data_IF_664491970785
#
_entry.id   IF_664491970785
#
_cell.length_a   1.000
_cell.length_b   1.000
_cell.length_c   1.000
_cell.angle_alpha   90.00
_cell.angle_beta   90.00
_cell.angle_gamma   90.00
#
_symmetry.space_group_name_H-M   'P 1'
#
loop_
_entity.id
_entity.type
_entity.pdbx_description
1 polymer ?
#
# COMPACT_ATOMS: atom_id res chain seq x y z
N UNK A 1 -29.97 -19.84 -71.89
CA UNK A 1 -30.52 -20.69 -72.05
C UNK A 1 -29.53 -21.72 -72.37
N UNK A 2 -29.71 -22.69 -71.46
CA UNK A 2 -28.73 -23.77 -71.89
C UNK A 2 -27.99 -24.20 -70.64
N UNK A 3 -28.31 -25.49 -69.50
CA UNK A 3 -27.82 -25.94 -68.23
C UNK A 3 -27.11 -27.29 -68.92
N UNK A 4 -26.08 -27.42 -68.48
CA UNK A 4 -25.27 -28.90 -67.92
C UNK A 4 -24.36 -28.67 -67.15
N UNK A 5 -24.05 -29.15 -65.69
CA UNK A 5 -23.77 -30.15 -64.93
C UNK A 5 -22.32 -31.03 -64.72
N UNK A 6 -22.29 -31.08 -63.90
CA UNK A 6 -21.20 -32.10 -62.84
C UNK A 6 -19.92 -31.71 -63.01
N UNK A 7 -18.65 -31.64 -61.84
CA UNK A 7 -18.85 -32.65 -60.82
C UNK A 7 -18.03 -32.24 -59.81
N UNK A 8 -18.33 -32.95 -58.24
CA UNK A 8 -17.87 -32.51 -57.70
C UNK A 8 -16.79 -33.37 -56.97
N UNK A 9 -15.61 -32.42 -56.30
CA UNK A 9 -15.15 -33.71 -55.16
C UNK A 9 -14.14 -32.54 -53.76
N UNK A 10 -14.12 -32.97 -53.04
CA UNK A 10 -12.93 -32.52 -51.47
C UNK A 10 -13.07 -31.17 -50.97
N UNK A 11 -13.80 -31.81 -50.00
CA UNK A 11 -13.45 -31.25 -48.51
C UNK A 11 -12.30 -30.26 -48.26
N UNK A 12 -12.25 -29.22 -47.48
CA UNK A 12 -11.34 -29.24 -45.83
C UNK A 12 -12.43 -28.21 -45.24
N UNK A 13 -12.16 -29.07 -44.00
CA UNK A 13 -13.30 -28.58 -42.91
C UNK A 13 -12.92 -26.99 -42.89
N UNK A 14 -14.10 -26.12 -41.58
CA UNK A 14 -14.18 -25.15 -41.35
C UNK A 14 -15.02 -25.18 -40.28
N UNK A 15 -14.98 -26.10 -39.03
CA UNK A 15 -15.86 -26.10 -37.58
C UNK A 15 -15.00 -25.56 -36.10
N UNK A 16 -14.79 -24.23 -36.65
CA UNK A 16 -13.91 -23.59 -35.63
C UNK A 16 -14.95 -22.42 -34.91
N UNK A 17 -15.46 -23.45 -34.09
CA UNK A 17 -15.44 -22.86 -32.15
C UNK A 17 -16.32 -21.53 -32.14
N UNK A 18 -17.67 -21.37 -32.18
CA UNK A 18 -17.94 -20.62 -31.54
C UNK A 18 -18.21 -20.41 -30.27
N UNK A 19 -17.10 -20.66 -29.28
CA UNK A 19 -17.23 -20.49 -28.12
C UNK A 19 -17.74 -19.22 -27.77
N UNK A 20 -18.58 -19.09 -27.13
CA UNK A 20 -19.07 -17.80 -26.40
C UNK A 20 -17.96 -16.88 -25.85
N UNK A 21 -18.15 -15.44 -27.06
CA UNK A 21 -17.50 -14.90 -26.55
C UNK A 21 -18.61 -14.28 -25.16
N UNK A 22 -18.70 -14.64 -24.03
CA UNK A 22 -19.72 -14.27 -22.56
C UNK A 22 -18.00 -13.40 -22.34
N UNK A 23 -17.92 -12.50 -22.86
CA UNK A 23 -16.85 -11.17 -22.48
C UNK A 23 -17.66 -10.94 -21.39
N UNK A 24 -17.05 -11.44 -19.88
CA UNK A 24 -17.80 -10.64 -18.41
C UNK A 24 -17.00 -9.31 -18.76
N UNK A 25 -17.90 -8.53 -19.45
CA UNK A 25 -17.84 -7.02 -18.73
C UNK A 25 -18.19 -7.06 -17.47
N UNK A 26 -16.37 -7.48 -16.49
CA UNK A 26 -16.93 -6.85 -15.60
C UNK A 26 -17.25 -5.33 -15.88
N UNK A 27 -17.99 -4.47 -15.53
CA UNK A 27 -18.27 -3.56 -15.40
C UNK A 27 -18.07 -3.40 -14.37
N UNK A 28 -16.73 -2.23 -14.65
CA UNK A 28 -16.33 -1.41 -13.58
C UNK A 28 -17.21 -0.31 -13.04
N UNK A 29 -18.36 -1.07 -12.59
CA UNK A 29 -19.44 -0.31 -11.93
C UNK A 29 -18.66 0.33 -10.78
N UNK A 30 -18.43 1.85 -10.67
CA UNK A 30 -17.77 2.60 -9.92
C UNK A 30 -17.98 2.16 -8.32
N UNK A 31 -17.05 1.30 -7.66
CA UNK A 31 -17.01 0.83 -6.49
C UNK A 31 -17.68 1.85 -5.72
N UNK A 32 -18.73 1.98 -4.87
CA UNK A 32 -19.47 3.13 -3.89
C UNK A 32 -18.05 3.75 -3.29
N UNK A 33 -17.73 5.21 -4.15
CA UNK A 33 -16.60 6.22 -3.92
C UNK A 33 -17.17 6.62 -2.93
N UNK A 34 -16.99 6.13 -1.73
CA UNK A 34 -17.48 7.27 -0.38
C UNK A 34 -17.07 8.53 -0.83
N UNK A 35 -17.73 9.61 -0.36
CA UNK A 35 -17.99 11.25 -0.74
C UNK A 35 -16.48 11.80 0.09
N UNK A 36 -16.33 10.62 1.31
CA UNK A 36 -15.34 11.23 2.30
C UNK A 36 -15.09 9.68 3.39
N UNK A 37 -14.09 9.95 4.26
CA UNK A 37 -13.77 8.31 4.54
C UNK A 37 -15.17 8.54 5.56
N UNK A 38 -15.04 7.18 5.92
CA UNK A 38 -16.88 6.93 6.87
C UNK A 38 -16.00 7.34 8.41
N UNK A 39 -17.33 7.87 8.70
CA UNK A 39 -16.99 8.76 10.45
C UNK A 39 -16.69 7.25 11.26
N UNK A 40 -16.75 6.00 10.89
CA UNK A 40 -16.24 4.60 11.85
C UNK A 40 -15.07 4.56 11.58
N UNK A 41 -14.22 5.11 10.41
CA UNK A 41 -13.09 4.77 10.52
C UNK A 41 -12.29 5.23 11.07
N UNK A 42 -12.54 6.14 11.13
CA UNK A 42 -12.02 7.47 11.83
C UNK A 42 -11.50 7.53 13.35
N UNK A 43 -13.31 7.30 13.87
CA UNK A 43 -13.53 6.74 15.75
C UNK A 43 -12.81 5.45 15.72
N UNK A 44 -12.13 4.29 14.62
CA UNK A 44 -11.68 3.61 15.24
C UNK A 44 -10.49 2.97 15.12
N UNK A 45 -9.78 4.37 14.55
CA UNK A 45 -8.28 3.82 13.64
C UNK A 45 -7.46 3.58 15.00
N UNK A 46 -6.60 2.90 14.65
CA UNK A 46 -5.59 2.75 15.57
C UNK A 46 -4.63 3.49 16.12
N UNK A 47 -4.30 3.43 17.01
CA UNK A 47 -2.71 4.17 17.77
C UNK A 47 -1.55 3.23 17.39
N UNK A 48 -0.76 3.47 17.36
CA UNK A 48 0.27 2.80 17.12
C UNK A 48 1.55 3.39 18.29
N UNK A 49 2.03 2.47 19.24
CA UNK A 49 3.35 3.32 19.85
C UNK A 49 4.61 2.42 19.35
N UNK A 50 4.90 3.65 19.43
CA UNK A 50 6.79 3.65 18.88
C UNK A 50 7.67 3.14 19.63
N UNK A 51 8.38 2.53 19.42
CA UNK A 51 9.86 2.21 20.64
C UNK A 51 10.46 3.16 21.05
N UNK A 52 10.75 3.67 22.07
CA UNK A 52 11.22 4.83 22.55
C UNK A 52 12.81 5.26 22.13
N UNK A 53 13.73 4.49 22.02
CA UNK A 53 14.92 4.12 21.48
C UNK A 53 14.76 4.04 19.97
N UNK A 54 13.82 4.09 19.14
CA UNK A 54 13.81 3.94 17.62
C UNK A 54 14.07 5.47 16.68
N UNK A 55 15.43 5.49 16.73
CA UNK A 55 15.83 6.65 15.45
C UNK A 55 14.74 6.99 14.35
N UNK A 56 14.16 6.23 13.64
CA UNK A 56 13.63 6.00 12.18
C UNK A 56 12.18 6.24 12.83
N UNK A 57 11.86 7.57 12.99
CA UNK A 57 9.99 7.95 12.92
C UNK A 57 9.39 7.51 12.01
N UNK A 58 7.90 7.87 11.82
CA UNK A 58 7.27 8.31 10.74
C UNK A 58 7.54 8.96 9.95
N UNK A 59 7.53 9.28 8.61
CA UNK A 59 7.91 10.25 7.79
C UNK A 59 7.09 10.73 6.28
N UNK A 60 6.86 11.50 6.17
CA UNK A 60 5.70 11.75 5.02
C UNK A 60 6.33 11.32 3.96
N UNK A 61 5.51 10.49 2.69
CA UNK A 61 5.81 9.83 1.85
C UNK A 61 6.21 10.61 0.66
N UNK A 62 6.03 12.47 0.89
CA UNK A 62 6.44 13.49 -0.12
C UNK A 62 7.28 13.83 -0.20
N UNK A 63 8.43 13.47 1.54
CA UNK A 63 9.83 13.60 1.15
C UNK A 63 10.68 12.63 1.01
N UNK A 64 10.61 11.60 0.76
CA UNK A 64 10.75 10.91 -0.53
C UNK A 64 10.81 11.39 -1.52
N UNK A 65 9.94 11.40 -2.29
CA UNK A 65 9.45 12.14 -3.37
C UNK A 65 10.47 13.00 -3.61
N UNK A 66 10.87 13.95 -2.96
CA UNK A 66 11.97 15.19 -2.84
C UNK A 66 13.56 15.04 -2.84
N UNK A 67 13.46 13.70 -2.25
CA UNK A 67 14.95 13.27 -2.25
C UNK A 67 15.18 11.72 -2.66
N UNK A 68 14.64 11.79 -3.87
CA UNK A 68 14.59 10.76 -5.26
C UNK A 68 14.18 10.86 -6.23
N UNK A 69 14.74 10.10 -7.48
CA UNK A 69 14.25 10.76 -8.71
C UNK A 69 14.00 9.00 -9.11
N UNK A 70 13.37 9.35 -10.37
CA UNK A 70 12.66 7.82 -11.17
C UNK A 70 13.38 7.22 -11.60
N UNK A 71 14.13 6.04 -12.14
CA UNK A 71 15.05 5.43 -12.46
C UNK A 71 14.51 4.06 -13.20
N UNK A 72 14.99 3.89 -14.02
CA UNK A 72 14.70 2.05 -15.07
C UNK A 72 16.41 2.11 -14.86
N UNK A 73 16.73 0.55 -14.47
CA UNK A 73 17.93 -0.21 -14.14
C UNK A 73 18.99 0.86 -13.95
N UNK A 74 18.75 1.98 -12.80
CA UNK A 74 19.76 2.77 -12.30
C UNK A 74 19.67 4.26 -13.26
N UNK A 75 19.24 4.28 -14.36
CA UNK A 75 19.31 5.62 -15.53
C UNK A 75 17.83 6.25 -14.98
N UNK A 76 18.31 7.72 -15.02
CA UNK A 76 17.47 8.29 -14.64
C UNK A 76 16.47 8.13 -15.70
N UNK A 77 14.75 8.22 -15.40
CA UNK A 77 13.81 8.17 -16.85
C UNK A 77 13.99 9.80 -17.32
N UNK A 78 13.90 9.83 -18.75
CA UNK A 78 13.20 11.34 -19.13
C UNK A 78 11.70 11.65 -19.15
N UNK A 79 11.62 12.91 -19.29
CA UNK A 79 10.55 13.91 -19.15
C UNK A 79 9.68 13.54 -18.05
N UNK A 80 10.22 13.15 -17.23
CA UNK A 80 9.24 13.36 -15.82
C UNK A 80 9.35 14.72 -15.26
N UNK A 81 7.79 14.60 -14.61
CA UNK A 81 7.57 16.41 -13.72
C UNK A 81 8.43 16.68 -12.60
N UNK A 82 8.96 18.14 -12.67
CA UNK A 82 9.98 18.68 -12.13
C UNK A 82 8.89 19.77 -11.54
N UNK A 83 9.28 19.55 -10.12
CA UNK A 83 8.85 19.02 -8.74
C UNK A 83 8.21 17.25 -9.17
N UNK A 84 8.74 16.17 -8.95
CA UNK A 84 7.77 14.91 -8.53
C UNK A 84 6.97 15.46 -7.41
N UNK A 85 5.79 15.30 -7.17
CA UNK A 85 4.84 15.33 -6.32
C UNK A 85 3.44 14.05 -5.97
N UNK A 86 3.23 14.04 -4.65
CA UNK A 86 1.94 13.32 -4.62
C UNK A 86 0.66 13.87 -5.66
N UNK A 87 0.78 14.54 -6.17
CA UNK A 87 -0.17 15.48 -7.32
C UNK A 87 -0.23 14.64 -9.01
N UNK A 88 1.14 14.58 -9.30
CA UNK A 88 1.67 14.05 -9.68
C UNK A 88 2.79 12.73 -10.14
N UNK A 89 2.65 11.94 -9.67
CA UNK A 89 3.53 10.75 -9.19
C UNK A 89 2.46 9.45 -10.14
N UNK A 90 1.26 10.11 -10.50
CA UNK A 90 1.01 8.99 -11.56
C UNK A 90 1.52 8.99 -12.99
N UNK A 91 1.49 10.23 -13.58
CA UNK A 91 2.49 10.18 -14.66
C UNK A 91 3.95 9.19 -14.92
N UNK A 92 4.40 8.42 -13.85
CA UNK A 92 5.33 7.68 -13.87
C UNK A 92 4.52 6.28 -14.66
N UNK A 93 3.24 6.16 -14.49
CA UNK A 93 2.42 4.99 -15.09
C UNK A 93 2.87 4.99 -16.56
N UNK A 94 2.65 6.00 -17.66
CA UNK A 94 2.90 5.97 -19.02
C UNK A 94 4.59 6.66 -19.14
N UNK A 95 5.18 6.58 -18.03
CA UNK A 95 6.65 6.58 -18.41
C UNK A 95 7.85 4.81 -17.96
N UNK A 96 6.67 4.06 -18.07
CA UNK A 96 6.79 2.54 -17.95
C UNK A 96 6.27 2.05 -16.83
N UNK A 97 5.96 2.61 -15.55
CA UNK A 97 5.16 2.08 -14.99
C UNK A 97 5.78 1.59 -13.88
N UNK A 98 5.58 0.19 -13.97
CA UNK A 98 6.27 -1.20 -12.81
C UNK A 98 7.44 -1.25 -12.92
N UNK A 99 8.06 -1.20 -14.12
CA UNK A 99 9.18 -0.82 -14.27
C UNK A 99 10.57 0.41 -13.97
N UNK A 100 9.70 1.32 -13.28
CA UNK A 100 9.83 2.88 -12.80
C UNK A 100 10.14 2.38 -10.89
N UNK A 101 11.44 2.71 -10.96
CA UNK A 101 11.52 2.69 -9.79
C UNK A 101 12.22 4.46 -9.03
N UNK A 102 11.50 4.23 -7.83
CA UNK A 102 12.43 5.54 -6.94
C UNK A 102 13.56 5.62 -6.57
N UNK A 103 14.56 6.33 -6.96
CA UNK A 103 15.72 5.75 -6.18
C UNK A 103 16.31 7.23 -6.04
N UNK A 104 16.76 7.12 -4.31
CA UNK A 104 17.08 8.00 -3.52
C UNK A 104 18.19 9.04 -4.35
N UNK A 105 18.68 9.96 -4.32
CA UNK A 105 19.58 10.99 -4.87
C UNK A 105 21.03 10.77 -4.10
N UNK A 106 21.11 10.48 -2.39
CA UNK A 106 22.34 10.41 -1.94
C UNK A 106 23.12 8.59 -1.63
N UNK A 107 22.02 7.55 -1.85
CA UNK A 107 21.80 6.51 -1.57
C UNK A 107 22.26 6.13 -0.51
N UNK A 108 21.30 4.89 -0.03
CA UNK A 108 20.95 4.66 1.47
C UNK A 108 22.31 4.46 2.34
N UNK A 109 23.67 4.22 1.99
CA UNK A 109 24.42 4.73 3.18
C UNK A 109 24.92 5.98 3.79
N UNK A 110 24.10 6.90 2.88
CA UNK A 110 24.80 8.28 3.27
C UNK A 110 23.82 9.02 4.37
N UNK A 111 22.79 7.68 5.11
CA UNK A 111 21.87 8.21 5.76
C UNK A 111 21.96 9.62 6.76
N UNK A 112 20.90 10.09 4.98
CA UNK A 112 20.71 11.22 5.21
C UNK A 112 19.70 11.85 6.55
N UNK A 113 19.68 12.92 7.41
CA UNK A 113 18.84 13.80 7.96
C UNK A 113 17.26 12.97 7.68
N UNK A 114 16.42 12.97 6.62
CA UNK A 114 15.37 12.87 6.12
C UNK A 114 14.88 11.37 6.69
N UNK A 115 15.76 10.26 6.96
CA UNK A 115 15.39 9.39 6.90
C UNK A 115 15.60 8.72 8.33
N UNK A 116 15.18 9.63 9.13
CA UNK A 116 14.88 9.77 10.71
C UNK A 116 13.37 9.80 10.84
N UNK A 117 13.00 10.55 9.87
CA UNK A 117 11.70 11.10 9.67
C UNK A 117 11.06 12.10 10.79
N UNK A 118 9.69 12.23 11.24
CA UNK A 118 9.41 12.87 12.36
C UNK A 118 8.70 12.64 13.87
N UNK A 119 9.26 13.19 14.78
CA UNK A 119 9.24 12.26 15.70
C UNK A 119 7.81 13.23 16.43
N UNK A 120 7.41 11.94 16.99
CA UNK A 120 5.63 12.79 17.51
C UNK A 120 5.97 13.52 18.80
N UNK A 121 4.61 14.79 18.94
CA UNK A 121 4.99 15.44 19.53
C UNK A 121 4.07 14.92 20.81
N UNK A 122 3.92 15.87 21.98
CA UNK A 122 3.39 15.13 23.56
C UNK A 122 2.15 14.67 23.65
N UNK A 123 1.67 14.97 22.12
CA UNK A 123 0.14 14.34 22.05
C UNK A 123 0.17 13.51 20.64
N UNK A 124 1.18 12.71 20.68
CA UNK A 124 1.33 11.90 19.43
C UNK A 124 1.04 11.90 17.84
N UNK A 125 1.23 13.87 17.57
CA UNK A 125 0.98 14.15 16.63
C UNK A 125 2.09 13.85 16.06
N UNK A 126 2.80 13.71 14.64
CA UNK A 126 3.60 14.26 13.87
C UNK A 126 3.72 15.65 13.44
N UNK A 127 4.27 16.41 13.64
CA UNK A 127 4.14 17.97 13.21
C UNK A 127 4.51 18.19 12.15
N UNK A 128 3.61 19.10 10.97
CA UNK A 128 4.19 19.15 9.64
C UNK A 128 4.52 18.19 8.58
N UNK A 129 3.98 16.55 8.98
CA UNK A 129 4.32 15.02 8.21
C UNK A 129 2.78 14.93 8.48
N UNK A 130 2.74 14.38 6.81
CA UNK A 130 1.63 13.32 6.66
C UNK A 130 2.09 12.08 6.61
N UNK A 131 2.28 11.65 7.50
CA UNK A 131 3.16 10.25 8.12
C UNK A 131 1.96 9.18 7.65
N UNK A 132 0.76 8.62 7.63
CA UNK A 132 0.08 8.21 7.50
C UNK A 132 -1.53 8.14 6.24
N UNK A 133 -1.59 6.90 5.37
CA UNK A 133 -2.88 6.90 4.42
C UNK A 133 -3.80 5.91 5.11
N UNK A 134 -4.90 6.52 4.59
CA UNK A 134 -5.92 5.66 4.67
C UNK A 134 -6.55 5.20 3.72
N UNK A 135 -6.64 4.09 3.36
CA UNK A 135 -7.39 3.24 1.99
C UNK A 135 -8.62 2.49 2.72
N UNK A 136 -9.25 2.57 1.83
CA UNK A 136 -10.94 2.40 2.75
C UNK A 136 -11.33 1.32 1.26
N UNK A 137 -11.68 0.07 1.68
CA UNK A 137 -12.25 -0.80 0.73
C UNK A 137 -13.66 -1.38 0.91
N UNK A 138 -14.59 -0.85 0.20
CA UNK A 138 -15.86 -0.89 0.29
C UNK A 138 -16.00 -2.41 -0.23
N UNK A 139 -16.86 -3.28 -0.18
CA UNK A 139 -17.23 -5.00 -0.29
C UNK A 139 -18.11 -4.56 -1.36
N UNK A 140 -18.97 -3.68 -1.56
CA UNK A 140 -19.77 -3.49 -2.29
C UNK A 140 -21.42 -4.63 -1.88
N UNK A 141 -21.85 -5.28 -0.90
CA UNK A 141 -22.49 -5.68 -0.02
C UNK A 141 -23.48 -4.75 0.76
N UNK A 142 -22.80 -3.64 0.84
CA UNK A 142 -23.97 -2.55 1.51
C UNK A 142 -23.74 -2.87 3.12
N UNK A 143 -22.56 -3.45 3.59
CA UNK A 143 -21.73 -3.76 5.32
C UNK A 143 -20.64 -3.86 5.78
N UNK A 144 -20.08 -4.61 4.57
CA UNK A 144 -18.87 -4.97 4.51
C UNK A 144 -17.64 -3.44 4.49
N UNK A 145 -17.05 -3.80 5.35
CA UNK A 145 -15.78 -2.31 4.44
C UNK A 145 -14.36 -2.72 5.30
N UNK A 146 -13.33 -2.72 4.40
CA UNK A 146 -12.19 -2.77 5.04
C UNK A 146 -11.20 -1.71 5.19
N UNK A 147 -10.75 -0.95 6.23
CA UNK A 147 -10.04 0.14 6.44
C UNK A 147 -8.34 -0.17 6.70
N UNK A 148 -7.96 0.21 6.01
CA UNK A 148 -5.87 0.23 5.83
C UNK A 148 -5.85 1.54 6.43
N UNK A 149 -4.83 1.41 7.74
CA UNK A 149 -4.33 2.41 7.98
C UNK A 149 -2.84 2.65 7.99
N UNK A 150 -1.82 2.65 6.55
CA UNK A 150 -0.88 3.00 6.16
C UNK A 150 0.18 3.70 6.78
N UNK A 151 1.69 3.25 7.48
CA UNK A 151 2.44 3.72 8.50
C UNK A 151 3.74 4.26 7.56
N UNK A 152 4.21 5.46 6.99
CA UNK A 152 5.29 5.54 6.39
C UNK A 152 6.42 5.56 7.55
N UNK A 153 7.65 4.86 6.42
CA UNK A 153 9.02 5.26 7.09
C UNK A 153 10.20 5.71 6.15
N UNK A 154 10.72 6.78 6.40
CA UNK A 154 11.53 6.83 5.51
C UNK A 154 12.92 5.96 5.32
N UNK A 155 13.09 5.05 6.74
CA UNK A 155 14.47 4.16 5.99
C UNK A 155 13.68 3.29 7.28
N UNK A 156 14.08 1.78 7.46
CA UNK A 156 13.87 0.80 7.84
C UNK A 156 15.49 0.27 8.37
N UNK A 157 15.66 0.10 9.55
CA UNK A 157 16.69 -0.38 10.18
C UNK A 157 16.61 -1.99 10.42
N UNK A 158 16.90 -3.19 9.67
CA UNK A 158 16.29 -4.42 9.71
C UNK A 158 17.53 -5.14 10.65
N UNK A 159 16.91 -6.51 11.11
CA UNK A 159 17.49 -6.73 12.10
C UNK A 159 18.56 -7.19 12.28
N UNK A 160 19.26 -6.92 13.85
CA UNK A 160 20.66 -7.50 13.94
C UNK A 160 20.37 -8.96 14.29
N UNK A 161 21.27 -9.81 13.27
CA UNK A 161 21.63 -11.40 14.07
C UNK A 161 22.81 -11.32 14.58
N UNK A 162 23.11 -11.71 15.39
CA UNK A 162 24.32 -12.46 15.73
C UNK A 162 25.56 -10.83 15.51
N UNK A 163 24.57 -9.77 15.71
CA UNK A 163 25.69 -8.60 14.92
C UNK A 163 25.99 -8.14 13.87
N UNK A 164 25.41 -8.71 12.84
CA UNK A 164 25.20 -8.61 11.72
C UNK A 164 24.04 -7.81 11.04
N UNK A 165 23.34 -6.64 10.84
CA UNK A 165 22.71 -6.26 10.37
C UNK A 165 21.80 -6.72 8.79
N UNK A 166 20.90 -7.21 8.87
CA UNK A 166 20.13 -7.79 7.69
C UNK A 166 18.37 -7.21 7.26
N UNK A 167 18.35 -6.47 6.11
CA UNK A 167 17.62 -5.91 5.35
C UNK A 167 17.17 -4.10 5.82
N UNK A 168 18.09 -3.93 5.33
CA UNK A 168 17.92 -2.39 5.84
C UNK A 168 17.65 -1.79 4.25
N UNK A 169 16.45 -0.76 4.02
CA UNK A 169 15.83 -0.17 3.23
C UNK A 169 15.19 0.91 3.04
N UNK A 170 15.17 1.33 2.07
CA UNK A 170 14.88 2.77 2.02
C UNK A 170 12.94 3.00 1.72
N UNK A 171 12.32 3.39 2.33
CA UNK A 171 11.02 3.60 2.39
C UNK A 171 10.50 2.03 2.96
N UNK A 172 9.65 2.24 3.96
CA UNK A 172 9.06 0.75 4.40
C UNK A 172 7.39 1.30 4.90
N UNK A 173 6.68 0.39 4.15
CA UNK A 173 4.95 0.79 4.71
C UNK A 173 4.74 -0.42 5.22
N UNK A 174 4.39 0.02 6.54
CA UNK A 174 3.49 -0.69 7.39
C UNK A 174 2.21 -0.51 7.50
N UNK A 175 1.47 -1.07 8.06
CA UNK A 175 -0.16 -1.56 8.63
C UNK A 175 -1.11 -1.73 9.08
N UNK A 176 -2.06 -1.35 9.67
CA UNK A 176 -3.29 -1.94 10.13
C UNK A 176 -4.20 -2.21 9.56
N UNK A 177 -5.18 -3.15 9.73
CA UNK A 177 -6.35 -2.98 8.61
C UNK A 177 -7.26 -3.32 10.13
N UNK A 178 -8.07 -2.53 9.36
CA UNK A 178 -9.47 -3.02 10.20
C UNK A 178 -10.86 -3.50 9.66
N UNK A 179 -11.20 -4.34 9.81
CA UNK A 179 -12.78 -5.21 9.18
C UNK A 179 -13.63 -4.56 9.73
N UNK A 180 -14.78 -4.12 9.27
CA UNK A 180 -15.83 -3.36 9.62
C UNK A 180 -17.17 -4.41 9.07
N UNK A 181 -18.04 -4.32 9.79
CA UNK A 181 -19.33 -5.05 9.32
C UNK A 181 -20.53 -3.95 10.32
N UNK A 182 -21.56 -3.00 9.28
CA UNK A 182 -22.12 -2.30 9.74
C UNK A 182 -21.65 -1.28 10.36
N UNK A 183 -20.98 -1.04 9.85
CA UNK A 183 -19.77 -0.08 10.96
C UNK A 183 -18.94 -0.20 11.89
N UNK A 184 -19.64 -1.31 12.63
CA UNK A 184 -19.13 -1.98 13.74
C UNK A 184 -17.23 -2.64 13.45
N UNK A 185 -16.62 -2.50 14.26
CA UNK A 185 -15.56 -3.27 14.34
C UNK A 185 -15.47 -4.75 13.97
N UNK A 186 -14.78 -5.86 13.28
CA UNK A 186 -14.72 -7.23 13.69
C UNK A 186 -13.60 -8.10 13.67
N UNK A 187 -12.57 -7.45 13.09
CA UNK A 187 -11.08 -8.03 13.64
C UNK A 187 -10.22 -6.44 12.79
N UNK A 188 -9.11 -6.96 13.40
CA UNK A 188 -7.82 -6.20 12.76
C UNK A 188 -6.76 -7.46 12.68
N UNK A 189 -5.88 -6.91 11.60
CA UNK A 189 -4.55 -7.15 11.22
C UNK A 189 -3.86 -6.30 11.45
N UNK A 190 -2.57 -6.84 11.93
CA UNK A 190 -1.42 -6.55 12.02
C UNK A 190 -0.63 -6.66 11.40
N UNK A 191 0.31 -5.97 10.19
CA UNK A 191 1.03 -6.56 9.40
C UNK A 191 2.80 -6.69 10.23
N UNK A 192 2.81 -7.58 9.61
CA UNK A 192 4.61 -8.47 9.81
C UNK A 192 5.43 -8.29 8.56
N UNK A 193 6.22 -7.49 8.02
CA UNK A 193 6.75 -7.26 6.94
C UNK A 193 5.95 -8.03 5.83
N UNK A 194 6.04 -9.34 4.92
CA UNK A 194 5.21 -9.69 4.30
C UNK A 194 4.51 -10.55 4.87
N UNK A 195 3.66 -10.71 5.67
CA UNK A 195 2.80 -11.23 6.11
C UNK A 195 2.22 -10.52 7.96
N UNK A 196 1.79 -10.86 8.47
CA UNK A 196 0.89 -10.48 9.79
C UNK A 196 0.00 -11.22 10.20
N UNK A 197 -0.82 -10.67 11.35
CA UNK A 197 -1.70 -11.52 12.18
C UNK A 197 -2.71 -10.96 11.99
N UNK A 198 -3.73 -11.45 12.63
CA UNK A 198 -5.50 -11.31 12.90
C UNK A 198 -5.86 -11.31 13.92
N UNK A 199 -6.77 -10.73 14.75
CA UNK A 199 -7.42 -10.78 16.12
C UNK A 199 -8.63 -10.26 15.68
N UNK A 200 -9.70 -11.10 16.13
CA UNK A 200 -10.73 -10.04 16.70
C UNK A 200 -10.87 -9.31 17.19
N UNK A 201 -11.87 -7.92 16.75
CA UNK A 201 -11.26 -6.61 17.31
C UNK A 201 -11.55 -6.61 18.90
N UNK A 202 -12.57 -7.49 19.49
CA UNK A 202 -12.52 -7.65 20.91
C UNK A 202 -11.66 -8.27 21.40
N UNK A 203 -10.37 -9.23 21.15
CA UNK A 203 -9.20 -9.91 21.58
C UNK A 203 -8.24 -8.68 21.86
N UNK A 204 -8.00 -7.60 21.14
CA UNK A 204 -7.15 -6.80 21.18
C UNK A 204 -6.87 -5.61 22.09
N UNK A 205 -5.88 -5.14 22.55
CA UNK A 205 -5.88 -4.56 23.16
C UNK A 205 -6.22 -2.92 22.51
N UNK A 206 -6.70 -1.86 23.47
CA UNK A 206 -7.59 -0.69 23.12
C UNK A 206 -7.07 0.37 24.31
N UNK A 207 -6.95 1.73 23.62
CA UNK A 207 -7.09 2.69 24.09
C UNK A 207 -8.42 3.57 23.73
N UNK A 208 -9.40 3.57 24.86
CA UNK A 208 -11.28 3.75 24.15
C UNK A 208 -11.16 2.60 23.13
N UNK A 209 -11.51 3.52 21.84
CA UNK A 209 -12.27 2.32 21.02
C UNK A 209 -11.05 2.36 19.98
N UNK A 210 -9.68 2.88 20.27
CA UNK A 210 -8.56 2.93 19.30
C UNK A 210 -7.96 1.60 19.37
N UNK A 211 -8.08 0.34 18.50
CA UNK A 211 -6.80 -0.60 19.24
C UNK A 211 -5.52 -0.03 18.93
N UNK A 212 -4.63 -0.81 19.76
CA UNK A 212 -3.44 -0.60 20.12
C UNK A 212 -2.39 -1.69 19.21
N UNK A 213 -1.37 -0.97 18.70
CA UNK A 213 -0.52 -1.88 18.06
C UNK A 213 1.12 -1.08 18.44
N UNK A 214 2.07 -1.65 18.35
CA UNK A 214 3.30 -1.78 18.70
C UNK A 214 4.56 -1.51 17.99
N UNK A 215 5.03 -0.65 17.06
CA UNK A 215 5.87 -0.94 15.71
C UNK A 215 7.28 -1.10 16.72
N UNK A 216 7.78 -2.04 16.07
CA UNK A 216 9.26 -2.66 16.51
C UNK A 216 10.42 -1.58 16.45
N UNK A 217 11.25 -1.29 17.04
CA UNK A 217 12.73 -0.70 16.92
C UNK A 217 13.47 -1.10 15.69
N UNK A 218 12.94 -0.24 14.63
CA UNK A 218 13.61 -0.44 13.32
C UNK A 218 13.00 -1.13 12.03
N UNK A 219 12.50 -2.38 12.38
CA UNK A 219 12.05 -3.45 11.44
C UNK A 219 10.99 -3.20 11.28
N UNK A 220 10.31 -2.23 12.22
CA UNK A 220 8.87 -1.36 11.95
C UNK A 220 7.60 -2.45 12.11
N UNK A 221 7.57 -3.81 11.87
CA UNK A 221 6.66 -4.51 12.31
C UNK A 221 5.91 -4.26 12.83
N UNK A 222 4.37 -4.11 13.06
CA UNK A 222 3.24 -3.99 13.90
C UNK A 222 2.70 -5.20 14.68
N UNK A 223 3.01 -4.77 16.28
CA UNK A 223 2.31 -6.01 16.51
C UNK A 223 1.10 -6.00 17.79
N UNK A 224 0.56 -6.91 17.97
CA UNK A 224 -0.85 -6.49 19.18
C UNK A 224 -0.45 -6.41 20.37
N UNK A 225 0.45 -7.16 20.75
CA UNK A 225 1.36 -6.71 22.24
C UNK A 225 3.18 -6.15 21.97
N UNK A 226 3.09 -5.63 23.54
CA UNK A 226 4.55 -5.24 23.28
C UNK A 226 5.27 -6.54 23.45
N UNK A 227 6.62 -6.20 23.31
CA UNK A 227 7.72 -7.14 23.20
C UNK A 227 9.05 -6.96 24.05
#
# INVERSE_FOLDING_TARGET
MWISHRTLSMLVASLLIQCLRFVLLVDATCLAQYDGIPDFVLKYGPIIYLHSEDQYMPSAFATLLENSKPTVNYTPVADVPSPLTLDNLDSLNSLGGKDVFLTTNEGIRALPEWFSGTRPDKAGKTVDAVSSIIVVRDHGDGKMVDAFYFYYYGYNQGNTVIGIQFGNHVGDWEHNMIRFENGEPQAVWYSQHAGGEAFTYQATEKQGLRPVGYSANGSHAVYATPG
#
